data_IF_338664423208
#
_entry.id   IF_338664423208
#
_cell.length_a   1.000
_cell.length_b   1.000
_cell.length_c   1.000
_cell.angle_alpha   90.00
_cell.angle_beta   90.00
_cell.angle_gamma   90.00
#
_symmetry.space_group_name_H-M   'P 1'
#
loop_
_entity.id
_entity.type
_entity.pdbx_description
1 polymer ?
#
# COMPACT_ATOMS: atom_id res chain seq x y z
N UNK A 1 -68.26 22.57 11.69
CA UNK A 1 -68.04 21.24 10.86
C UNK A 1 -66.34 21.16 11.49
N UNK A 2 -66.07 20.78 12.57
CA UNK A 2 -64.63 20.67 12.33
C UNK A 2 -64.38 18.58 12.16
N UNK A 3 -63.65 18.95 11.60
CA UNK A 3 -62.85 16.85 11.35
C UNK A 3 -61.61 16.81 12.46
N UNK A 4 -62.00 15.63 13.39
CA UNK A 4 -60.97 15.53 14.24
C UNK A 4 -59.94 14.84 13.08
N UNK A 5 -58.59 15.52 12.92
CA UNK A 5 -57.65 14.96 12.67
C UNK A 5 -57.60 13.19 13.33
N UNK A 6 -56.63 12.44 12.43
CA UNK A 6 -56.30 11.29 13.03
C UNK A 6 -55.11 11.01 13.84
N UNK A 7 -55.19 10.60 15.11
CA UNK A 7 -53.46 10.26 15.97
C UNK A 7 -52.16 9.99 14.76
N UNK A 8 -52.48 9.35 13.99
CA UNK A 8 -51.56 8.87 13.00
C UNK A 8 -50.89 10.60 12.22
N UNK A 9 -52.02 11.02 11.65
CA UNK A 9 -51.48 12.64 11.07
C UNK A 9 -50.73 13.47 11.73
N UNK A 10 -50.85 13.25 13.41
CA UNK A 10 -50.22 14.30 14.28
C UNK A 10 -48.67 13.62 14.02
N UNK A 11 -48.41 12.50 14.27
CA UNK A 11 -47.04 11.67 14.48
C UNK A 11 -45.83 12.24 13.33
N UNK A 12 -46.82 12.34 12.08
CA UNK A 12 -46.15 12.38 10.76
C UNK A 12 -45.67 14.21 10.54
N UNK A 13 -46.78 14.98 11.44
CA UNK A 13 -46.33 16.16 11.29
C UNK A 13 -44.79 16.95 12.18
N UNK A 14 -45.17 16.08 13.22
CA UNK A 14 -43.86 15.99 14.46
C UNK A 14 -42.79 15.69 13.93
N UNK A 15 -42.65 14.60 13.17
CA UNK A 15 -41.68 13.83 12.40
C UNK A 15 -40.71 14.85 11.31
N UNK A 16 -42.13 15.54 10.26
CA UNK A 16 -41.22 16.32 9.35
C UNK A 16 -40.72 17.46 9.92
N UNK A 17 -41.41 17.87 10.68
CA UNK A 17 -40.46 19.06 11.68
C UNK A 17 -39.13 18.67 12.38
N UNK A 18 -39.12 17.55 13.24
CA UNK A 18 -38.33 16.82 13.90
C UNK A 18 -36.70 17.09 12.83
N UNK A 19 -37.36 16.51 11.82
CA UNK A 19 -36.63 15.93 10.56
C UNK A 19 -35.84 17.33 9.97
N UNK A 20 -36.67 18.65 9.50
CA UNK A 20 -35.99 19.72 9.63
C UNK A 20 -35.32 20.63 10.39
N UNK A 21 -35.59 20.76 11.65
CA UNK A 21 -34.45 21.21 12.67
C UNK A 21 -33.44 20.57 12.77
N UNK A 22 -33.53 18.83 12.42
CA UNK A 22 -32.32 17.97 12.69
C UNK A 22 -31.37 18.29 11.64
N UNK A 23 -31.92 18.77 10.48
CA UNK A 23 -31.13 18.97 9.34
C UNK A 23 -30.51 20.34 9.53
N UNK A 24 -31.10 21.62 9.71
CA UNK A 24 -30.67 22.74 9.96
C UNK A 24 -29.85 22.59 11.04
N UNK A 25 -29.82 22.00 11.95
CA UNK A 25 -28.54 21.86 12.68
C UNK A 25 -27.46 21.16 12.82
N UNK A 26 -27.65 20.54 12.00
CA UNK A 26 -26.31 19.76 10.99
C UNK A 26 -26.02 20.69 10.33
N UNK A 27 -26.81 21.70 9.49
CA UNK A 27 -25.99 22.27 8.31
C UNK A 27 -25.12 23.43 9.20
N UNK A 28 -26.24 24.09 10.33
CA UNK A 28 -25.68 25.06 10.70
C UNK A 28 -24.49 24.86 11.71
N UNK A 29 -23.87 23.33 12.17
CA UNK A 29 -22.52 22.49 12.74
C UNK A 29 -21.65 22.23 11.45
N UNK A 30 -21.96 22.32 10.06
CA UNK A 30 -21.13 22.12 9.05
C UNK A 30 -20.55 23.32 9.15
N UNK A 31 -21.66 24.70 9.23
CA UNK A 31 -21.22 26.14 8.61
C UNK A 31 -20.43 26.74 9.59
N UNK A 32 -20.52 26.37 11.09
CA UNK A 32 -19.93 26.63 12.37
C UNK A 32 -18.35 25.80 11.77
N UNK A 33 -18.46 24.34 11.90
CA UNK A 33 -17.23 23.60 11.85
C UNK A 33 -16.30 24.85 10.61
N UNK A 34 -16.51 25.14 9.45
CA UNK A 34 -16.42 25.62 8.33
C UNK A 34 -15.81 26.93 8.54
N UNK A 35 -16.32 27.57 9.65
CA UNK A 35 -15.62 28.95 9.88
C UNK A 35 -14.19 28.80 11.00
N UNK A 36 -14.01 28.04 11.60
CA UNK A 36 -12.83 27.04 11.88
C UNK A 36 -11.74 26.92 11.22
N UNK A 37 -11.89 27.65 10.23
CA UNK A 37 -10.69 27.16 9.15
C UNK A 37 -9.18 26.61 9.80
N UNK A 38 -9.33 25.28 9.62
CA UNK A 38 -7.49 24.55 10.26
C UNK A 38 -7.08 24.51 9.03
N UNK A 39 -6.53 26.01 9.22
CA UNK A 39 -5.27 26.20 8.01
C UNK A 39 -4.46 24.52 8.13
N UNK A 40 -4.83 23.68 7.29
CA UNK A 40 -3.90 22.82 7.33
C UNK A 40 -2.49 23.31 6.60
N UNK A 41 -1.37 23.29 8.37
CA UNK A 41 -0.56 23.70 8.32
C UNK A 41 0.41 23.76 7.41
N UNK A 42 0.50 23.52 5.95
CA UNK A 42 1.69 23.38 4.86
C UNK A 42 3.13 23.04 5.28
N UNK A 43 3.70 24.29 6.72
CA UNK A 43 4.60 24.06 7.08
C UNK A 43 5.04 22.71 8.37
N UNK A 44 4.30 22.05 8.21
CA UNK A 44 4.16 21.14 9.71
C UNK A 44 4.62 19.78 8.84
N UNK A 45 4.03 19.85 7.58
CA UNK A 45 3.85 18.54 7.32
C UNK A 45 5.57 18.28 6.35
N UNK A 46 6.96 17.20 6.78
CA UNK A 46 7.68 17.50 6.10
C UNK A 46 7.77 16.09 4.92
N UNK A 47 8.32 16.37 3.66
CA UNK A 47 8.53 15.73 2.55
C UNK A 47 9.94 14.98 3.13
N UNK A 48 10.26 13.45 3.50
CA UNK A 48 11.40 13.52 3.85
C UNK A 48 11.79 12.13 3.63
N UNK A 49 12.54 11.12 3.56
CA UNK A 49 13.32 9.88 3.19
C UNK A 49 13.17 9.51 4.74
N UNK A 50 11.97 8.65 4.63
CA UNK A 50 12.33 7.63 6.35
C UNK A 50 12.64 6.90 6.44
N UNK A 51 13.72 6.15 7.40
CA UNK A 51 14.27 5.34 8.19
C UNK A 51 12.81 4.72 8.99
N UNK A 52 12.95 3.22 8.91
CA UNK A 52 12.41 2.28 9.93
C UNK A 52 12.95 2.27 11.44
N UNK A 53 12.11 2.46 12.25
CA UNK A 53 12.60 2.01 13.59
C UNK A 53 12.67 0.61 14.24
N UNK A 54 12.78 0.03 15.29
CA UNK A 54 12.84 -0.93 15.62
C UNK A 54 11.54 -0.51 17.02
N UNK A 55 10.47 -1.80 16.35
CA UNK A 55 9.25 -1.91 17.49
C UNK A 55 9.21 -3.43 18.23
N UNK A 56 10.01 -4.65 17.24
CA UNK A 56 10.13 -5.52 18.18
C UNK A 56 11.54 -6.34 17.72
N UNK A 57 12.07 -6.94 18.61
CA UNK A 57 13.35 -7.89 18.13
C UNK A 57 13.37 -8.95 19.04
N UNK A 58 13.51 -10.16 18.83
CA UNK A 58 14.04 -11.47 19.08
C UNK A 58 15.22 -12.43 18.10
N UNK A 59 15.50 -13.27 19.21
CA UNK A 59 16.46 -14.28 18.18
C UNK A 59 15.87 -15.11 17.07
N UNK A 60 14.61 -15.01 17.10
CA UNK A 60 13.71 -15.04 15.88
C UNK A 60 13.64 -14.35 14.91
N UNK A 61 13.76 -13.09 14.91
CA UNK A 61 13.84 -11.93 14.20
C UNK A 61 13.22 -11.01 14.71
N UNK A 62 12.88 -9.74 13.58
CA UNK A 62 12.87 -8.20 14.28
C UNK A 62 11.13 -7.25 13.10
N UNK A 63 10.77 -6.34 13.92
CA UNK A 63 9.87 -5.60 12.97
C UNK A 63 10.04 -4.57 13.22
N UNK A 64 10.59 -3.51 11.89
CA UNK A 64 10.93 -2.13 12.20
C UNK A 64 9.46 -1.39 11.06
N UNK A 65 9.15 -0.14 11.69
CA UNK A 65 8.25 0.46 11.39
C UNK A 65 8.68 1.66 10.79
N UNK A 66 8.25 2.24 9.51
CA UNK A 66 8.34 3.88 9.39
C UNK A 66 7.47 4.72 10.23
N UNK A 67 7.75 5.97 10.54
CA UNK A 67 6.88 6.67 11.22
C UNK A 67 7.23 8.17 10.57
N UNK A 68 6.74 9.18 10.65
CA UNK A 68 6.79 10.18 10.17
C UNK A 68 5.39 11.12 10.73
N UNK A 69 5.70 12.56 10.62
CA UNK A 69 4.84 13.60 11.10
C UNK A 69 3.78 13.61 10.12
N UNK A 70 3.67 13.05 8.81
CA UNK A 70 2.89 13.03 7.59
C UNK A 70 2.28 12.08 8.00
N UNK A 71 2.61 10.99 8.22
CA UNK A 71 2.23 9.52 8.63
C UNK A 71 0.76 9.65 9.33
N UNK A 72 1.60 10.06 10.71
CA UNK A 72 0.89 10.24 11.96
C UNK A 72 -0.44 11.44 11.52
N UNK A 73 0.11 12.21 11.20
CA UNK A 73 -1.35 13.27 11.14
C UNK A 73 -2.17 13.17 9.84
N UNK A 74 -1.78 11.95 8.77
CA UNK A 74 -2.52 12.15 7.57
C UNK A 74 -3.83 10.58 8.16
N UNK A 75 -2.65 9.52 9.35
CA UNK A 75 -3.34 8.52 9.48
C UNK A 75 -3.86 7.56 8.63
N UNK A 76 -3.64 7.21 7.22
CA UNK A 76 -3.87 7.42 5.83
C UNK A 76 -3.40 5.59 5.83
N UNK A 77 -2.10 5.34 5.90
CA UNK A 77 -1.21 4.38 5.80
C UNK A 77 -0.46 3.81 7.15
N UNK A 78 -0.08 2.67 7.59
CA UNK A 78 1.19 1.91 8.24
C UNK A 78 1.95 1.43 7.20
N UNK A 79 3.31 1.58 7.85
CA UNK A 79 4.30 0.50 6.70
C UNK A 79 5.22 0.07 7.47
N UNK A 80 5.30 -1.48 7.74
CA UNK A 80 6.35 -2.17 7.90
C UNK A 80 7.26 -2.82 7.68
N UNK A 81 8.55 -3.06 8.09
CA UNK A 81 9.48 -4.09 7.31
C UNK A 81 9.51 -5.72 8.73
N UNK A 82 9.32 -6.71 7.96
CA UNK A 82 9.39 -7.74 8.92
C UNK A 82 10.37 -8.64 8.59
N UNK A 83 11.54 -8.65 9.23
CA UNK A 83 12.86 -9.91 9.08
C UNK A 83 12.78 -11.12 9.93
N UNK A 84 12.74 -12.14 9.22
CA UNK A 84 12.33 -13.65 9.61
C UNK A 84 13.60 -14.21 9.60
N UNK A 85 14.25 -14.27 10.47
CA UNK A 85 15.91 -15.20 10.63
C UNK A 85 15.33 -16.45 10.14
N UNK A 86 16.52 -17.67 10.16
CA UNK A 86 16.69 -18.85 9.69
C UNK A 86 15.93 -19.72 10.72
N UNK A 87 15.27 -20.43 10.46
CA UNK A 87 14.34 -21.33 11.28
C UNK A 87 13.85 -20.98 12.07
N UNK A 88 12.62 -19.83 11.91
CA UNK A 88 11.95 -18.81 12.89
C UNK A 88 10.53 -18.84 11.85
N UNK A 89 9.60 -18.74 12.78
CA UNK A 89 8.47 -18.49 13.10
C UNK A 89 7.67 -17.23 13.15
N UNK A 90 7.51 -16.31 11.96
CA UNK A 90 6.20 -15.20 12.76
C UNK A 90 5.32 -16.04 12.93
N UNK A 91 4.88 -15.81 14.65
CA UNK A 91 4.00 -16.74 15.10
C UNK A 91 2.48 -16.41 14.74
N UNK A 92 1.14 -17.22 14.57
CA UNK A 92 -0.34 -16.81 13.68
C UNK A 92 -0.78 -16.15 14.73
N UNK A 93 -1.31 -14.62 13.90
CA UNK A 93 -1.55 -13.01 14.19
C UNK A 93 -2.36 -12.57 12.76
N UNK A 94 -3.14 -11.85 13.45
CA UNK A 94 -4.76 -11.12 12.33
C UNK A 94 -4.34 -9.49 12.88
N UNK A 95 -4.88 -9.00 11.89
CA UNK A 95 -4.62 -7.35 11.85
C UNK A 95 -6.22 -7.03 12.03
N UNK A 96 -6.04 -5.62 12.46
CA UNK A 96 -7.99 -4.69 12.57
C UNK A 96 -7.01 -3.91 11.51
N UNK A 97 -6.36 -3.89 10.07
CA UNK A 97 -6.57 -3.14 9.09
C UNK A 97 -6.16 -4.10 7.96
N UNK A 98 -6.75 -3.89 6.80
CA UNK A 98 -6.11 -4.69 5.70
C UNK A 98 -4.92 -4.42 5.38
N UNK A 99 -3.83 -5.59 4.65
CA UNK A 99 -2.32 -4.96 4.27
C UNK A 99 -2.31 -5.91 2.97
N UNK A 100 -0.85 -5.01 2.28
CA UNK A 100 -0.63 -6.07 1.34
C UNK A 100 1.02 -6.57 2.01
N UNK A 101 1.17 -7.61 2.29
CA UNK A 101 2.70 -8.05 2.30
C UNK A 101 4.09 -8.33 0.79
N UNK A 102 4.84 -7.84 1.19
CA UNK A 102 5.49 -7.75 0.03
C UNK A 102 6.87 -8.12 -0.08
N UNK A 103 7.21 -9.45 -0.45
CA UNK A 103 8.20 -10.29 -0.11
C UNK A 103 9.57 -9.86 -1.20
N UNK A 104 10.85 -9.26 -0.19
CA UNK A 104 12.03 -8.72 -0.62
C UNK A 104 12.98 -9.48 -0.80
N UNK A 105 13.07 -10.58 0.14
CA UNK A 105 14.26 -11.60 0.25
C UNK A 105 13.88 -13.06 1.24
N UNK A 106 14.65 -13.80 0.72
CA UNK A 106 14.44 -15.10 0.85
C UNK A 106 13.05 -15.81 0.76
N UNK A 107 12.73 -17.38 1.06
CA UNK A 107 12.11 -18.28 0.72
C UNK A 107 10.96 -18.07 1.93
N UNK A 108 9.86 -18.68 2.02
CA UNK A 108 8.94 -18.61 3.36
C UNK A 108 7.91 -19.89 3.12
N UNK A 109 7.71 -20.89 3.70
CA UNK A 109 6.41 -21.00 3.67
C UNK A 109 5.40 -20.19 4.55
N UNK A 110 4.17 -20.26 4.26
CA UNK A 110 2.74 -18.92 4.96
C UNK A 110 1.53 -19.65 4.85
N UNK A 111 0.89 -19.69 6.03
CA UNK A 111 -0.46 -20.19 5.81
C UNK A 111 -1.56 -18.87 6.18
N UNK A 112 -2.26 -18.68 5.49
CA UNK A 112 -3.93 -17.68 5.32
C UNK A 112 -5.01 -18.66 5.55
N UNK A 113 -5.26 -18.38 7.19
CA UNK A 113 -6.87 -19.17 7.41
C UNK A 113 -7.79 -18.32 7.45
N UNK A 114 -8.71 -19.22 6.85
CA UNK A 114 -10.19 -18.89 6.79
C UNK A 114 -10.89 -19.14 7.83
N UNK A 115 -12.04 -18.77 7.96
CA UNK A 115 -13.00 -18.60 9.42
C UNK A 115 -13.92 -19.72 8.66
N UNK A 116 -13.38 -21.32 8.44
CA UNK A 116 -13.94 -22.62 7.58
C UNK A 116 -13.65 -23.38 8.74
N UNK A 117 -13.07 -23.50 9.32
CA UNK A 117 -12.43 -24.64 10.62
C UNK A 117 -11.94 -26.06 10.02
N UNK A 118 -10.88 -25.28 8.55
CA UNK A 118 -9.99 -25.90 7.41
C UNK A 118 -8.99 -25.62 7.75
N UNK A 119 -7.99 -26.80 7.55
CA UNK A 119 -6.36 -26.25 7.56
C UNK A 119 -5.91 -25.16 6.40
N UNK A 120 -5.42 -24.71 6.57
CA UNK A 120 -5.04 -23.20 6.05
C UNK A 120 -3.94 -23.78 4.71
N UNK A 121 -4.44 -23.55 3.58
CA UNK A 121 -3.62 -23.48 2.13
C UNK A 121 -2.37 -23.19 2.69
N UNK A 122 -1.32 -24.04 2.97
CA UNK A 122 0.07 -23.59 2.67
C UNK A 122 0.57 -23.13 1.76
N UNK A 123 1.55 -22.29 1.56
CA UNK A 123 2.22 -22.06 -0.04
C UNK A 123 3.51 -21.23 0.38
N UNK A 124 4.39 -21.90 -0.62
CA UNK A 124 5.70 -21.66 -0.33
C UNK A 124 5.78 -19.78 -1.50
N UNK A 125 6.18 -19.06 -0.24
CA UNK A 125 6.28 -17.45 -0.94
C UNK A 125 8.02 -17.14 -1.12
N UNK A 126 8.00 -16.31 -2.18
CA UNK A 126 9.53 -15.46 -2.31
C UNK A 126 9.79 -14.50 -2.90
N UNK A 127 10.77 -14.28 -3.34
CA UNK A 127 11.40 -12.79 -3.48
C UNK A 127 10.25 -12.20 -4.59
N UNK A 128 9.44 -10.81 -4.71
CA UNK A 128 8.82 -10.46 -5.61
C UNK A 128 7.38 -10.44 -6.07
N UNK A 129 6.99 -11.62 -4.65
CA UNK A 129 5.41 -11.86 -4.48
C UNK A 129 4.75 -11.24 -3.83
N UNK A 130 3.49 -10.45 -3.19
CA UNK A 130 2.68 -9.87 -3.03
C UNK A 130 1.25 -10.58 -2.82
N UNK A 131 1.28 -10.72 -1.56
CA UNK A 131 0.08 -11.55 -0.87
C UNK A 131 -0.80 -10.50 0.20
N UNK A 132 -2.32 -10.45 -1.17
CA UNK A 132 -2.96 -9.27 0.04
C UNK A 132 -3.99 -9.96 1.39
N UNK A 133 -3.60 -9.44 2.62
CA UNK A 133 -4.19 -9.77 3.58
C UNK A 133 -5.76 -9.06 4.11
N UNK A 134 -7.00 -9.85 3.85
CA UNK A 134 -7.49 -8.50 4.24
C UNK A 134 -7.66 -8.81 6.08
N UNK A 135 -8.48 -7.35 6.28
CA UNK A 135 -8.44 -7.58 8.01
C UNK A 135 -9.23 -8.51 8.76
N UNK A 136 -8.42 -8.88 9.70
CA UNK A 136 -9.04 -9.78 10.95
C UNK A 136 -8.48 -11.33 10.23
N UNK A 137 -8.18 -11.65 8.69
CA UNK A 137 -7.65 -12.87 8.30
C UNK A 137 -6.42 -13.22 9.16
N UNK A 138 -5.80 -14.12 9.49
CA UNK A 138 -4.70 -14.68 10.64
C UNK A 138 -4.18 -15.51 9.57
N UNK A 139 -2.32 -14.76 9.81
CA UNK A 139 -1.78 -15.65 9.03
C UNK A 139 -0.20 -16.32 9.99
N UNK A 140 0.37 -17.12 9.23
CA UNK A 140 1.57 -17.31 9.70
C UNK A 140 2.71 -17.43 8.58
N UNK A 141 3.86 -17.42 8.81
CA UNK A 141 5.03 -17.42 7.85
C UNK A 141 6.49 -17.82 8.75
N UNK A 142 6.52 -18.99 8.08
CA UNK A 142 8.32 -19.78 8.55
C UNK A 142 8.76 -19.19 7.56
N UNK A 143 10.67 -19.00 8.15
CA UNK A 143 11.55 -19.19 6.91
C UNK A 143 11.96 -20.65 6.69
N UNK A 144 12.01 -21.30 5.61
CA UNK A 144 12.22 -21.77 5.11
C UNK A 144 13.47 -22.17 3.92
N UNK A 145 14.39 -20.74 4.32
CA UNK A 145 15.26 -20.39 3.25
C UNK A 145 16.74 -20.93 4.63
N UNK A 146 17.60 -20.51 4.21
CA UNK A 146 19.28 -20.51 4.85
C UNK A 146 19.98 -19.40 4.52
N UNK A 147 19.01 -17.87 4.65
CA UNK A 147 19.08 -16.84 5.01
C UNK A 147 18.14 -16.08 5.42
N UNK A 148 18.48 -14.75 6.32
CA UNK A 148 17.11 -14.14 6.35
C UNK A 148 16.13 -13.34 4.94
N UNK A 149 14.46 -14.10 5.88
CA UNK A 149 13.58 -13.36 4.68
C UNK A 149 13.28 -12.31 5.41
N UNK A 150 13.21 -11.25 4.35
CA UNK A 150 12.15 -10.17 4.43
C UNK A 150 11.37 -9.90 3.97
N UNK A 151 10.03 -9.08 4.38
CA UNK A 151 9.05 -8.97 3.38
C UNK A 151 8.62 -7.34 4.45
N UNK A 152 7.73 -6.64 3.29
CA UNK A 152 7.54 -5.26 3.60
C UNK A 152 5.84 -5.34 3.90
N UNK A 153 5.02 -5.44 4.91
CA UNK A 153 3.33 -4.64 5.13
C UNK A 153 3.45 -3.55 5.31
N UNK A 154 2.11 -3.08 4.49
CA UNK A 154 1.48 -1.99 3.78
C UNK A 154 0.25 -2.13 4.40
N UNK A 155 -0.42 -0.97 5.66
CA UNK A 155 -1.69 -1.41 5.61
C UNK A 155 -2.44 -0.44 5.51
N UNK A 156 -3.75 -0.25 4.83
CA UNK A 156 -4.70 0.62 4.52
C UNK A 156 -5.33 0.70 6.14
N UNK A 157 -5.30 2.31 7.20
CA UNK A 157 -5.74 2.58 8.05
C UNK A 157 -6.81 3.24 8.18
N UNK A 158 -7.29 4.02 6.84
CA UNK A 158 -8.27 4.83 6.90
C UNK A 158 -9.56 4.28 7.25
N UNK A 159 -10.00 3.19 8.14
CA UNK A 159 -10.88 2.80 8.34
C UNK A 159 -11.65 3.84 9.52
N UNK A 160 -12.68 4.11 9.48
CA UNK A 160 -13.45 5.36 10.34
C UNK A 160 -13.15 4.50 11.84
N UNK A 161 -13.20 3.15 11.56
CA UNK A 161 -13.62 2.14 12.81
C UNK A 161 -12.14 2.75 13.79
N UNK A 162 -10.59 3.32 12.74
CA UNK A 162 -9.75 3.61 13.64
C UNK A 162 -9.16 4.84 13.91
N UNK A 163 -10.25 5.61 14.36
CA UNK A 163 -10.55 6.90 15.16
C UNK A 163 -9.16 7.31 15.74
N UNK A 164 -8.64 8.07 15.53
CA UNK A 164 -7.21 8.37 16.64
C UNK A 164 -5.93 7.49 16.38
N UNK A 165 -6.14 6.39 15.65
CA UNK A 165 -4.83 5.65 15.70
C UNK A 165 -4.50 5.54 14.56
N UNK A 166 -3.14 5.63 14.50
CA UNK A 166 -2.00 6.36 13.19
C UNK A 166 -1.10 4.89 13.19
N UNK A 167 -1.08 3.64 13.69
CA UNK A 167 -0.82 2.44 13.23
C UNK A 167 -2.03 1.43 13.18
N UNK A 168 -1.76 -0.14 12.48
CA UNK A 168 -2.53 -1.06 12.95
C UNK A 168 -2.14 -1.88 13.73
N UNK A 169 -3.02 -2.62 14.24
CA UNK A 169 -2.91 -3.58 15.92
C UNK A 169 -2.94 -5.20 15.12
N UNK A 170 -1.84 -6.03 15.54
CA UNK A 170 -1.56 -6.56 15.57
C UNK A 170 -1.88 -7.58 16.52
N UNK A 171 -2.94 -9.14 16.35
CA UNK A 171 -3.19 -9.76 17.59
C UNK A 171 -2.90 -10.65 17.01
N UNK A 172 -1.39 -11.17 18.47
CA UNK A 172 -0.71 -12.96 18.24
C UNK A 172 -1.58 -13.82 18.80
N UNK A 173 -1.95 -14.68 18.29
CA UNK A 173 -2.97 -15.77 18.36
C UNK A 173 -2.01 -16.47 19.47
N UNK A 174 -0.85 -16.57 19.61
CA UNK A 174 -0.27 -17.45 20.54
C UNK A 174 0.76 -16.45 20.30
N UNK A 175 1.98 -16.83 21.63
CA UNK A 175 3.25 -16.47 21.99
C UNK A 175 3.22 -16.43 23.41
N UNK A 176 4.26 -15.68 24.27
CA UNK A 176 4.21 -15.05 25.05
C UNK A 176 3.28 -14.08 25.72
N UNK A 177 2.90 -13.38 27.42
CA UNK A 177 2.62 -12.38 27.03
C UNK A 177 3.40 -10.61 27.27
N UNK A 178 3.36 -10.03 26.74
CA UNK A 178 4.08 -8.78 26.55
C UNK A 178 3.39 -7.74 27.09
N UNK A 179 4.16 -6.99 27.99
CA UNK A 179 3.35 -5.09 28.38
C UNK A 179 3.43 -4.55 27.00
N UNK A 180 3.72 -4.77 26.19
CA UNK A 180 3.93 -3.26 24.89
C UNK A 180 3.39 -3.88 23.92
N UNK A 181 3.13 -4.53 23.95
CA UNK A 181 2.06 -5.40 22.65
C UNK A 181 2.55 -6.30 21.61
N UNK A 182 2.74 -7.48 21.01
CA UNK A 182 2.46 -8.21 20.14
C UNK A 182 2.71 -9.56 21.12
N UNK A 183 1.88 -9.82 22.15
CA UNK A 183 1.89 -10.50 23.38
C UNK A 183 0.83 -11.79 22.57
N UNK A 184 0.60 -12.97 22.95
CA UNK A 184 -0.32 -13.89 23.02
C UNK A 184 -1.89 -13.35 23.12
N UNK A 185 -2.92 -13.41 22.61
CA UNK A 185 -4.11 -12.93 23.33
C UNK A 185 -4.40 -13.99 23.75
N UNK A 186 -4.51 -15.03 24.03
CA UNK A 186 -4.70 -16.34 25.19
C UNK A 186 -4.64 -15.54 26.46
N UNK A 187 -3.55 -14.91 26.90
CA UNK A 187 -3.38 -14.80 28.40
C UNK A 187 -4.01 -13.61 28.95
N UNK A 188 -4.82 -13.36 27.85
CA UNK A 188 -6.07 -12.28 28.36
C UNK A 188 -7.28 -12.92 28.88
N UNK A 189 -7.87 -14.09 28.47
CA UNK A 189 -9.06 -14.96 29.05
C UNK A 189 -8.68 -15.65 30.09
N UNK A 190 -9.87 -15.98 30.86
CA UNK A 190 -9.93 -16.62 32.60
C UNK A 190 -9.41 -18.18 31.80
N UNK A 191 -8.35 -19.12 32.47
CA UNK A 191 -8.27 -20.39 32.03
C UNK A 191 -9.11 -21.79 32.19
N UNK A 192 -10.00 -21.03 33.16
CA UNK A 192 -11.37 -22.13 33.40
C UNK A 192 -12.45 -22.22 32.26
N UNK A 193 -12.64 -20.76 31.66
CA UNK A 193 -13.22 -20.32 30.33
C UNK A 193 -12.46 -20.95 29.54
N UNK A 194 -11.45 -21.12 29.02
CA UNK A 194 -10.77 -21.24 27.77
C UNK A 194 -10.64 -22.73 27.92
N UNK A 195 -10.86 -23.63 29.00
CA UNK A 195 -10.60 -24.93 29.37
C UNK A 195 -11.56 -25.44 28.92
N UNK A 196 -13.44 -25.06 29.14
CA UNK A 196 -14.28 -25.61 29.80
C UNK A 196 -14.93 -24.91 27.55
N UNK A 197 -14.59 -24.03 27.65
CA UNK A 197 -14.50 -23.64 25.71
C UNK A 197 -13.95 -24.84 24.53
N UNK A 198 -13.03 -25.19 25.04
CA UNK A 198 -11.87 -26.13 24.05
C UNK A 198 -12.04 -27.58 24.93
N UNK A 199 -12.82 -27.78 25.92
CA UNK A 199 -12.94 -29.22 26.29
C UNK A 199 -11.90 -30.03 26.68
N UNK A 200 -11.10 -29.22 27.30
CA UNK A 200 -9.76 -29.87 27.54
C UNK A 200 -9.46 -29.41 29.52
N UNK A 201 -8.84 -29.86 30.22
CA UNK A 201 -8.43 -29.89 31.46
C UNK A 201 -7.51 -28.40 31.80
N UNK A 202 -7.49 -27.94 32.66
CA UNK A 202 -6.93 -26.50 32.86
C UNK A 202 -5.38 -27.03 32.66
N UNK A 203 -4.86 -28.18 33.06
CA UNK A 203 -3.25 -28.26 32.98
C UNK A 203 -2.47 -28.19 31.85
N UNK A 204 -3.71 -28.99 30.27
CA UNK A 204 -3.63 -28.95 29.29
C UNK A 204 -3.64 -27.38 28.74
N UNK A 205 -4.99 -26.72 29.46
CA UNK A 205 -4.82 -25.32 28.36
C UNK A 205 -3.76 -24.75 29.33
N UNK A 206 -3.11 -24.88 30.15
CA UNK A 206 -2.12 -24.24 31.00
C UNK A 206 -0.84 -24.20 29.92
N UNK A 207 -0.67 -25.46 29.57
CA UNK A 207 0.69 -26.06 28.63
C UNK A 207 0.69 -25.91 27.25
N UNK A 208 -0.86 -25.51 26.87
CA UNK A 208 -1.09 -24.53 25.57
C UNK A 208 -0.53 -23.22 25.86
N UNK A 209 -0.88 -22.46 26.29
CA UNK A 209 -0.64 -20.82 26.54
C UNK A 209 0.67 -20.70 26.86
N UNK A 210 1.42 -21.42 27.74
CA UNK A 210 2.55 -21.07 28.70
C UNK A 210 3.93 -21.56 27.95
N UNK A 211 4.05 -22.87 27.16
CA UNK A 211 4.94 -23.48 26.64
C UNK A 211 5.65 -22.85 25.67
N UNK A 212 5.02 -21.53 25.27
CA UNK A 212 5.87 -20.66 24.01
C UNK A 212 6.16 -19.29 25.06
N UNK A 213 7.28 -19.35 25.48
CA UNK A 213 8.23 -18.27 26.01
C UNK A 213 8.38 -16.74 24.80
N UNK A 214 8.60 -17.01 23.70
CA UNK A 214 8.71 -16.11 22.79
C UNK A 214 7.70 -14.89 22.44
N UNK A 215 7.75 -14.27 21.77
CA UNK A 215 6.69 -13.32 21.19
C UNK A 215 6.81 -12.77 19.85
N UNK A 216 5.90 -12.70 18.90
CA UNK A 216 5.53 -12.55 17.50
C UNK A 216 6.26 -13.59 17.17
N UNK A 217 7.60 -13.37 16.41
CA UNK A 217 8.34 -14.07 15.80
C UNK A 217 9.27 -14.84 16.80
N UNK A 218 9.50 -16.37 16.71
CA UNK A 218 10.15 -17.39 17.20
C UNK A 218 10.97 -18.16 16.74
N UNK A 219 12.36 -18.33 17.56
CA UNK A 219 13.21 -19.69 16.52
C UNK A 219 12.86 -21.24 17.45
N UNK A 220 12.30 -21.72 16.29
CA UNK A 220 12.27 -23.02 16.21
C UNK A 220 13.21 -23.96 16.44
N UNK A 221 13.11 -25.17 17.29
CA UNK A 221 13.87 -26.07 17.32
C UNK A 221 14.19 -27.11 16.59
N UNK A 222 15.33 -27.92 15.86
CA UNK A 222 15.48 -28.38 14.74
C UNK A 222 14.44 -29.64 14.69
N UNK A 223 13.82 -30.65 15.43
CA UNK A 223 13.06 -31.11 15.14
C UNK A 223 11.38 -30.28 14.58
N UNK A 224 10.93 -29.43 15.52
CA UNK A 224 10.05 -28.85 14.99
C UNK A 224 10.54 -27.68 13.58
N UNK A 225 11.24 -26.87 13.41
CA UNK A 225 11.11 -26.17 11.51
C UNK A 225 11.37 -27.78 10.75
N UNK A 226 12.04 -28.82 10.95
CA UNK A 226 11.77 -30.51 9.77
C UNK A 226 10.67 -30.52 9.92
N UNK A 227 9.35 -30.67 10.78
CA UNK A 227 8.74 -30.97 11.01
C UNK A 227 7.40 -30.22 9.99
N UNK A 228 7.27 -29.11 10.26
CA UNK A 228 6.65 -27.64 9.62
C UNK A 228 7.36 -27.57 8.23
N UNK A 229 8.43 -27.73 7.75
CA UNK A 229 9.20 -28.23 6.70
C UNK A 229 8.43 -28.88 5.71
N UNK A 230 7.86 -30.24 5.77
CA UNK A 230 7.09 -31.52 5.19
C UNK A 230 6.46 -31.10 4.50
N UNK A 231 6.63 -31.10 2.65
CA UNK A 231 5.71 -31.13 1.97
C UNK A 231 4.55 -32.16 2.42
N UNK A 232 3.43 -31.20 2.54
CA UNK A 232 2.33 -32.33 2.49
C UNK A 232 1.77 -32.82 1.53
N UNK A 233 2.09 -34.39 1.84
CA UNK A 233 1.60 -35.29 0.95
C UNK A 233 -0.17 -35.65 1.45
N UNK A 234 -0.42 -35.00 0.52
CA UNK A 234 -2.12 -35.20 0.61
C UNK A 234 -3.29 -34.58 1.14
N UNK A 235 -2.50 -33.32 1.34
CA UNK A 235 -3.86 -32.32 1.42
C UNK A 235 -3.67 -31.65 0.14
N UNK A 236 -4.89 -31.91 -0.14
CA UNK A 236 -5.42 -31.92 -1.65
C UNK A 236 -5.13 -30.38 -2.17
N UNK A 237 -4.26 -30.50 -3.34
CA UNK A 237 -4.50 -29.80 -4.65
C UNK A 237 -5.79 -29.71 -5.14
N UNK A 238 -6.89 -30.43 -4.30
CA UNK A 238 -8.47 -30.57 -4.73
C UNK A 238 -9.01 -29.20 -4.08
N UNK A 239 -7.97 -28.35 -3.28
CA UNK A 239 -8.87 -26.48 -3.34
C UNK A 239 -7.77 -25.65 -3.43
N UNK A 240 -6.99 -26.20 -4.58
CA UNK A 240 -5.91 -24.79 -5.38
C UNK A 240 -6.39 -23.46 -5.26
N UNK A 241 -7.43 -23.39 -5.42
CA UNK A 241 -7.82 -22.12 -5.79
C UNK A 241 -7.83 -20.73 -5.07
N UNK A 242 -8.39 -20.60 -3.71
CA UNK A 242 -8.43 -19.27 -2.95
C UNK A 242 -7.13 -18.85 -2.87
N UNK A 243 -6.20 -19.29 -2.04
CA UNK A 243 -4.73 -18.30 -1.70
C UNK A 243 -3.79 -17.66 -3.41
N UNK A 244 -4.60 -18.53 -4.84
CA UNK A 244 -4.06 -17.83 -5.42
C UNK A 244 -4.78 -16.66 -5.63
N UNK A 245 -6.37 -16.49 -5.18
CA UNK A 245 -6.73 -15.07 -5.67
C UNK A 245 -6.74 -13.57 -4.66
N UNK A 246 -5.39 -14.63 -3.72
CA UNK A 246 -4.86 -13.41 -2.77
C UNK A 246 -3.35 -13.10 -3.21
N UNK A 247 -2.37 -13.44 -3.72
CA UNK A 247 -1.19 -13.64 -4.16
C UNK A 247 -1.36 -12.84 -5.88
N UNK A 248 0.04 -12.30 -6.06
CA UNK A 248 0.34 -11.75 -7.39
C UNK A 248 1.79 -11.79 -7.37
N UNK A 249 2.47 -12.25 -8.75
CA UNK A 249 3.99 -12.36 -8.58
C UNK A 249 4.23 -11.12 -9.98
N UNK A 250 5.25 -10.16 -9.42
CA UNK A 250 5.62 -9.32 -10.26
C UNK A 250 6.68 -10.22 -11.17
N UNK A 251 7.41 -10.35 -10.59
CA UNK A 251 8.45 -11.15 -11.86
C UNK A 251 8.27 -11.63 -13.17
N UNK A 252 7.31 -12.77 -13.19
CA UNK A 252 6.54 -13.40 -14.08
C UNK A 252 5.04 -12.67 -14.92
N UNK A 253 5.22 -11.04 -14.48
CA UNK A 253 3.58 -10.23 -14.83
C UNK A 253 4.19 -9.83 -16.07
N UNK A 254 3.26 -9.53 -16.60
CA UNK A 254 3.47 -8.70 -18.11
C UNK A 254 3.28 -7.03 -17.40
N UNK A 255 4.25 -6.23 -18.19
CA UNK A 255 4.79 -5.28 -18.42
C UNK A 255 3.80 -4.19 -18.57
N UNK A 256 3.07 -3.29 -17.72
CA UNK A 256 2.30 -2.32 -18.34
C UNK A 256 2.59 -1.24 -19.48
N UNK A 257 3.73 -0.68 -18.97
CA UNK A 257 4.24 0.26 -19.79
C UNK A 257 5.85 -0.52 -19.96
N UNK A 258 6.57 -0.29 -20.59
CA UNK A 258 8.12 0.01 -20.92
C UNK A 258 8.58 0.47 -22.23
N UNK A 259 9.62 1.57 -21.58
CA UNK A 259 10.00 2.98 -22.42
C UNK A 259 11.62 2.87 -22.27
N UNK A 260 12.08 2.43 -23.46
CA UNK A 260 13.16 2.20 -24.02
C UNK A 260 14.57 3.29 -23.79
N UNK A 261 15.56 3.09 -22.52
CA UNK A 261 16.34 3.83 -22.25
C UNK A 261 15.72 4.76 -20.75
N UNK A 262 14.29 4.31 -20.58
CA UNK A 262 13.83 4.77 -19.40
C UNK A 262 13.01 4.10 -18.09
N UNK A 263 13.21 2.83 -18.67
CA UNK A 263 12.68 1.55 -17.76
C UNK A 263 11.25 1.57 -18.24
N UNK A 264 10.43 0.41 -16.67
CA UNK A 264 9.12 -0.28 -16.71
C UNK A 264 8.76 0.18 -15.54
N UNK A 265 7.12 -0.25 -15.89
CA UNK A 265 6.26 -0.33 -14.64
C UNK A 265 4.91 -1.16 -14.77
N UNK A 266 5.14 -2.14 -13.83
CA UNK A 266 4.15 -3.09 -13.57
C UNK A 266 3.24 -2.68 -12.14
N UNK A 267 2.03 -2.61 -12.54
CA UNK A 267 0.90 -2.44 -11.75
C UNK A 267 0.06 -3.42 -11.86
N UNK A 268 -0.33 -3.92 -9.80
CA UNK A 268 -1.56 -5.02 -9.56
C UNK A 268 -2.15 -3.78 -8.99
N UNK A 269 -3.49 -4.22 -10.01
CA UNK A 269 -4.74 -3.48 -9.06
C UNK A 269 -5.94 -4.51 -8.96
N UNK A 270 -7.33 -4.11 -8.70
CA UNK A 270 -8.66 -4.73 -8.57
C UNK A 270 -8.67 -5.73 -10.22
N UNK A 271 -8.09 -4.91 -11.00
CA UNK A 271 -8.63 -5.90 -12.27
C UNK A 271 -7.59 -7.71 -12.57
N UNK A 272 -6.25 -7.13 -12.05
CA UNK A 272 -4.78 -8.07 -12.08
C UNK A 272 -5.49 -9.32 -10.64
N UNK A 273 -5.94 -8.67 -10.12
CA UNK A 273 -5.96 -8.96 -8.22
C UNK A 273 -7.04 -8.68 -7.73
N UNK A 274 -8.09 -9.34 -7.85
CA UNK A 274 -9.74 -9.04 -7.66
C UNK A 274 -9.82 -8.45 -6.24
N UNK A 275 -9.18 -9.58 -4.99
CA UNK A 275 -9.24 -9.02 -3.71
C UNK A 275 -8.97 -7.56 -3.75
N UNK A 276 -7.63 -6.81 -4.31
CA UNK A 276 -7.38 -5.71 -4.33
C UNK A 276 -8.76 -4.56 -4.34
N UNK A 277 -9.69 -4.87 -5.13
CA UNK A 277 -10.93 -4.04 -5.25
C UNK A 277 -11.34 -3.73 -3.42
N UNK A 278 -11.50 -4.84 -2.57
CA UNK A 278 -11.96 -5.52 -1.24
C UNK A 278 -10.49 -4.05 -0.30
N UNK A 279 -9.22 -4.23 -0.44
CA UNK A 279 -8.49 -4.17 0.24
C UNK A 279 -8.09 -2.49 -0.25
N UNK A 280 -9.07 -1.83 -0.49
CA UNK A 280 -9.09 -0.58 -1.48
C UNK A 280 -7.57 -0.01 -2.07
N UNK A 281 -6.59 -0.94 -2.45
CA UNK A 281 -5.09 -0.95 -2.17
C UNK A 281 -4.80 -1.02 -3.88
N UNK A 282 -4.15 -0.69 -4.51
CA UNK A 282 -2.85 -0.86 -5.82
C UNK A 282 -1.68 -1.19 -5.35
N UNK A 283 -1.02 -1.57 -5.99
CA UNK A 283 0.70 -1.91 -5.93
C UNK A 283 1.38 -1.71 -7.09
N UNK A 284 2.64 -0.94 -7.18
CA UNK A 284 3.38 -0.66 -8.59
C UNK A 284 4.74 -1.21 -8.41
N UNK A 285 5.05 -1.72 -9.13
CA UNK A 285 7.24 -1.44 -9.28
C UNK A 285 7.29 -1.09 -10.30
N UNK A 286 7.77 -0.26 -9.97
CA UNK A 286 8.28 0.65 -11.26
C UNK A 286 10.36 0.28 -11.47
N UNK A 287 10.91 -0.27 -12.57
CA UNK A 287 12.42 0.21 -12.58
C UNK A 287 13.01 1.70 -13.51
N UNK A 288 13.28 2.37 -13.24
CA UNK A 288 13.93 3.55 -13.78
C UNK A 288 15.71 3.32 -14.19
N UNK A 289 16.06 3.37 -15.39
CA UNK A 289 17.18 3.24 -15.96
C UNK A 289 17.82 4.27 -15.38
N UNK A 290 19.47 4.23 -15.55
CA UNK A 290 20.39 5.34 -14.80
C UNK A 290 19.83 6.80 -15.71
N UNK A 291 20.08 7.94 -14.62
CA UNK A 291 19.29 9.38 -14.79
C UNK A 291 17.82 9.17 -15.36
N UNK A 292 16.92 8.59 -15.57
CA UNK A 292 15.90 8.23 -16.37
C UNK A 292 14.91 9.11 -15.37
N UNK A 293 13.98 9.44 -15.78
CA UNK A 293 12.55 10.34 -14.67
C UNK A 293 10.99 10.12 -15.26
N UNK A 294 10.21 10.16 -13.99
CA UNK A 294 9.05 10.19 -14.47
C UNK A 294 8.93 11.39 -14.93
N UNK A 295 7.66 11.79 -15.66
CA UNK A 295 6.84 12.48 -15.74
C UNK A 295 6.22 13.45 -14.71
N UNK A 296 6.23 14.81 -14.56
CA UNK A 296 5.76 15.18 -13.23
C UNK A 296 4.26 15.35 -13.40
N UNK A 297 3.72 14.92 -12.48
CA UNK A 297 2.12 14.69 -12.20
C UNK A 297 2.05 14.47 -10.95
N UNK A 298 0.45 13.98 -10.75
CA UNK A 298 -0.04 13.88 -9.54
C UNK A 298 -1.48 12.45 -9.57
N UNK A 299 -1.29 11.98 -8.39
CA UNK A 299 -2.86 11.12 -8.19
C UNK A 299 -3.33 11.76 -8.06
N UNK A 300 -4.89 11.64 -8.49
CA UNK A 300 -6.35 12.12 -8.23
C UNK A 300 -7.08 11.11 -6.86
N UNK A 301 -6.96 10.26 -6.59
CA UNK A 301 -7.54 9.62 -5.64
C UNK A 301 -6.73 8.46 -5.25
N UNK A 302 -5.04 9.04 -4.80
CA UNK A 302 -4.84 8.39 -4.09
C UNK A 302 -3.32 8.31 -3.40
N UNK A 303 -3.28 8.16 -2.24
CA UNK A 303 -2.02 8.47 -1.57
C UNK A 303 -1.35 7.60 -1.68
N UNK A 304 0.32 7.61 -1.75
CA UNK A 304 1.10 6.99 -2.31
C UNK A 304 2.67 6.63 -1.35
N UNK A 305 2.54 5.62 -0.96
CA UNK A 305 4.07 4.98 -0.07
C UNK A 305 4.89 4.26 -1.18
N UNK A 306 6.47 5.30 -1.06
CA UNK A 306 7.08 4.80 -2.51
C UNK A 306 8.42 3.93 -1.78
N UNK A 307 8.61 2.31 -1.45
CA UNK A 307 9.94 2.22 -0.98
C UNK A 307 11.14 1.88 -1.76
N UNK A 308 12.02 2.27 -1.63
CA UNK A 308 13.33 1.75 -2.48
C UNK A 308 13.63 0.72 -2.67
N UNK A 309 13.62 0.03 -3.31
CA UNK A 309 14.27 -1.75 -3.11
C UNK A 309 15.30 -1.60 -3.85
N UNK A 310 16.15 -1.16 -4.72
CA UNK A 310 17.37 -1.05 -5.13
C UNK A 310 17.59 0.85 -5.59
N UNK A 311 18.96 0.63 -5.63
CA UNK A 311 19.48 1.92 -6.61
C UNK A 311 19.31 3.34 -5.60
N UNK A 312 19.10 4.16 -6.16
CA UNK A 312 18.71 5.62 -5.75
C UNK A 312 17.74 6.65 -6.10
N UNK A 313 17.06 7.86 -6.29
CA UNK A 313 16.49 8.50 -6.71
C UNK A 313 16.42 10.29 -5.96
N UNK A 314 15.95 10.58 -6.84
CA UNK A 314 15.65 12.28 -6.05
C UNK A 314 14.16 12.25 -6.64
N UNK A 315 13.53 12.68 -5.43
CA UNK A 315 12.48 12.76 -5.31
C UNK A 315 11.41 14.18 -5.15
N UNK A 316 11.15 14.96 -5.83
CA UNK A 316 10.48 16.32 -6.06
C UNK A 316 9.52 16.27 -5.89
N UNK A 317 8.61 17.12 -5.26
CA UNK A 317 7.16 17.46 -4.33
C UNK A 317 6.76 18.92 -4.25
N UNK A 318 5.51 19.11 -4.60
CA UNK A 318 5.16 20.51 -4.73
C UNK A 318 4.10 21.11 -4.16
N UNK A 319 3.97 22.06 -3.40
CA UNK A 319 2.97 22.77 -2.68
C UNK A 319 1.80 23.67 -3.26
N UNK A 320 0.65 23.13 -2.96
CA UNK A 320 -0.30 24.34 -3.54
C UNK A 320 0.13 25.68 -3.74
N UNK A 321 0.92 26.30 -3.22
CA UNK A 321 1.47 27.29 -3.59
C UNK A 321 2.46 27.24 -4.56
N UNK A 322 2.74 26.55 -4.87
CA UNK A 322 4.08 26.36 -5.99
C UNK A 322 5.51 26.23 -5.84
N UNK A 323 5.20 26.66 -4.49
CA UNK A 323 6.42 26.27 -3.84
C UNK A 323 6.86 24.56 -3.62
N UNK A 324 8.53 24.46 -3.65
CA UNK A 324 8.84 23.28 -3.55
C UNK A 324 8.84 22.74 -2.06
N UNK A 325 8.02 21.54 -1.68
CA UNK A 325 7.88 21.35 -0.73
C UNK A 325 8.66 20.19 -0.09
N UNK A 326 9.45 19.46 -0.97
CA UNK A 326 10.56 18.68 -0.48
C UNK A 326 11.64 18.06 -1.71
N UNK A 327 12.48 18.05 -1.95
CA UNK A 327 13.71 17.73 -2.39
C UNK A 327 14.32 16.65 -1.98
N UNK A 328 14.10 15.05 -2.26
CA UNK A 328 14.08 13.86 -1.57
C UNK A 328 15.59 12.74 -1.99
N UNK A 329 16.47 13.18 -1.84
CA UNK A 329 17.36 11.83 -1.50
C UNK A 329 16.65 10.10 -1.23
N UNK A 330 16.33 9.56 -2.18
CA UNK A 330 16.06 8.17 -1.52
C UNK A 330 16.68 7.22 -1.71
N UNK A 331 17.72 6.21 -0.96
CA UNK A 331 18.61 5.23 -1.02
C UNK A 331 17.89 3.87 -0.61
N UNK A 332 18.61 3.07 -0.55
CA UNK A 332 17.95 1.60 -0.94
C UNK A 332 17.19 1.18 0.91
N UNK A 333 15.99 0.74 1.14
CA UNK A 333 15.71 0.73 2.11
C UNK A 333 14.48 1.80 2.88
N UNK A 334 14.58 3.11 2.12
CA UNK A 334 13.90 4.52 1.98
C UNK A 334 12.74 4.20 1.80
N UNK A 335 11.85 4.82 2.72
CA UNK A 335 10.24 5.35 2.15
C UNK A 335 9.79 6.91 2.02
N UNK A 336 9.13 6.72 1.50
CA UNK A 336 8.33 8.68 1.00
C UNK A 336 6.88 7.91 0.93
N UNK A 337 6.30 8.84 1.34
CA UNK A 337 5.00 9.08 1.20
C UNK A 337 4.68 10.09 0.17
N UNK A 338 3.91 10.26 -0.41
CA UNK A 338 3.49 11.44 -1.28
C UNK A 338 1.83 11.36 -0.80
N UNK A 339 0.90 12.70 -0.47
CA UNK A 339 -0.69 12.37 -0.43
C UNK A 339 -1.14 12.72 -1.85
N UNK A 340 -2.48 12.27 -2.18
CA UNK A 340 -3.15 12.33 -3.74
C UNK A 340 -2.65 13.96 -3.66
N UNK A 341 -2.98 14.33 -5.01
CA UNK A 341 -2.86 15.85 -5.58
C UNK A 341 -1.63 16.39 -5.46
N UNK A 342 -0.66 15.97 -4.86
CA UNK A 342 0.47 16.82 -4.75
C UNK A 342 1.26 16.11 -6.02
N UNK A 343 1.85 17.19 -6.76
CA UNK A 343 2.74 17.41 -7.65
C UNK A 343 4.28 16.78 -7.44
N UNK A 344 4.20 15.49 -7.79
CA UNK A 344 5.48 14.65 -7.60
C UNK A 344 6.40 14.50 -9.11
N UNK A 345 8.17 14.40 -9.08
CA UNK A 345 8.62 13.86 -10.15
C UNK A 345 9.62 13.30 -9.45
N UNK A 346 10.59 12.16 -10.27
CA UNK A 346 11.48 10.95 -9.73
C UNK A 346 12.47 11.39 -10.71
N UNK A 347 13.70 11.56 -10.43
CA UNK A 347 14.81 10.93 -11.29
C UNK A 347 15.59 10.08 -10.56
N UNK A 348 15.86 9.01 -11.59
CA UNK A 348 16.81 8.04 -10.83
C UNK A 348 18.19 7.96 -10.96
N UNK A 349 19.03 7.43 -9.88
CA UNK A 349 20.37 8.27 -9.57
C UNK A 349 21.04 7.09 -10.65
N UNK A 350 22.48 7.19 -10.49
CA UNK A 350 23.48 6.79 -11.57
C UNK A 350 23.27 5.30 -11.69
N UNK A 351 22.97 4.58 -11.02
CA UNK A 351 22.76 3.33 -10.49
C UNK A 351 21.16 2.38 -10.98
N UNK A 352 20.27 3.59 -11.10
CA UNK A 352 18.95 2.86 -11.57
C UNK A 352 18.21 3.30 -10.37
N UNK A 353 16.87 2.84 -10.29
CA UNK A 353 15.71 2.81 -9.07
C UNK A 353 14.70 1.92 -9.17
N UNK A 354 15.29 0.88 -8.65
CA UNK A 354 13.84 0.22 -8.04
C UNK A 354 13.17 0.65 -7.19
N UNK A 355 11.74 0.62 -7.28
CA UNK A 355 10.79 0.76 -6.20
C UNK A 355 9.32 0.22 -6.02
N UNK A 356 9.17 0.11 -4.69
CA UNK A 356 7.59 -0.64 -4.62
C UNK A 356 6.78 0.56 -4.11
N UNK A 357 5.23 1.04 -5.17
CA UNK A 357 4.11 1.72 -5.06
C UNK A 357 3.46 1.28 -4.35
N UNK A 358 2.99 1.52 -3.08
CA UNK A 358 1.35 1.13 -2.55
C UNK A 358 0.72 2.12 -2.36
N UNK A 359 -0.61 2.26 -2.87
CA UNK A 359 -1.45 2.87 -3.06
C UNK A 359 -2.56 2.80 -2.41
N UNK A 360 -3.49 3.61 -1.68
CA UNK A 360 -4.52 3.37 -0.92
C UNK A 360 -5.77 3.64 -1.76
N UNK A 361 -6.13 3.05 -3.05
CA UNK A 361 -6.91 3.13 -3.79
C UNK A 361 -6.58 1.82 -4.91
N UNK A 362 -7.96 1.41 -4.98
CA UNK A 362 -7.71 0.05 -5.90
C UNK A 362 -7.46 0.12 -7.51
N UNK A 363 -7.67 1.36 -7.86
CA UNK A 363 -7.83 1.95 -9.03
C UNK A 363 -7.36 3.64 -9.09
N UNK A 364 -5.86 3.40 -9.10
CA UNK A 364 -5.01 4.89 -8.82
C UNK A 364 -5.17 5.24 -10.22
N UNK A 365 -5.68 6.35 -10.36
CA UNK A 365 -5.32 8.14 -11.53
C UNK A 365 -4.38 8.50 -11.39
N UNK A 366 -3.55 8.36 -12.28
CA UNK A 366 -2.71 9.76 -12.71
C UNK A 366 -2.80 10.98 -13.49
N UNK A 367 -2.19 11.75 -13.15
CA UNK A 367 -1.86 13.20 -14.21
C UNK A 367 -1.21 13.23 -14.19
N UNK A 368 -0.59 13.57 -15.88
CA UNK A 368 1.16 13.98 -15.84
C UNK A 368 0.84 15.41 -16.76
N UNK A 369 1.96 16.09 -16.27
CA UNK A 369 2.11 17.43 -16.83
C UNK A 369 3.18 17.60 -17.96
N UNK A 370 3.98 16.19 -18.55
CA UNK A 370 4.42 16.36 -19.95
C UNK A 370 4.27 14.76 -20.38
N UNK A 371 4.24 15.04 -21.12
CA UNK A 371 3.84 13.55 -22.39
C UNK A 371 3.08 13.45 -23.23
N UNK A 372 2.89 13.18 -24.28
CA UNK A 372 1.70 12.40 -25.04
C UNK A 372 0.44 12.96 -24.59
N UNK A 373 0.06 12.04 -23.25
CA UNK A 373 -1.31 11.94 -22.92
C UNK A 373 -1.11 13.07 -21.65
N UNK A 374 -0.48 14.25 -21.87
CA UNK A 374 -0.77 15.00 -20.18
C UNK A 374 -1.53 16.29 -20.24
N UNK A 375 -2.12 16.21 -19.30
CA UNK A 375 -2.84 17.62 -19.03
C UNK A 375 -2.79 18.80 -19.86
N UNK A 376 -1.31 19.40 -20.07
CA UNK A 376 -0.84 20.29 -21.05
C UNK A 376 -0.61 19.83 -22.55
N UNK A 377 -1.23 19.09 -22.85
CA UNK A 377 -1.06 18.28 -24.27
C UNK A 377 -2.64 18.31 -24.09
N UNK A 378 -3.66 17.90 -23.74
CA UNK A 378 -4.70 18.38 -23.55
C UNK A 378 -5.23 19.64 -23.72
N UNK A 379 -4.71 20.54 -23.48
CA UNK A 379 -5.48 22.03 -22.85
C UNK A 379 -5.08 22.67 -24.35
N UNK A 380 -5.83 23.38 -24.60
CA UNK A 380 -6.27 24.04 -25.99
C UNK A 380 -4.84 25.02 -26.40
N UNK A 381 -4.58 25.02 -27.54
CA UNK A 381 -3.28 26.06 -27.76
C UNK A 381 -3.47 27.03 -27.40
N UNK A 382 -4.22 28.04 -27.18
CA UNK A 382 -4.53 29.58 -27.25
C UNK A 382 -4.84 29.68 -25.59
N UNK A 383 -5.15 28.64 -24.96
CA UNK A 383 -5.24 28.71 -23.30
C UNK A 383 -3.77 28.54 -23.27
N UNK A 384 -3.07 27.76 -23.78
CA UNK A 384 -1.74 27.78 -23.21
C UNK A 384 -0.95 28.76 -23.18
N UNK A 385 -1.17 29.78 -24.59
CA UNK A 385 -0.04 30.51 -24.89
C UNK A 385 -0.46 31.51 -23.67
N UNK A 386 -1.46 31.79 -23.63
CA UNK A 386 -2.12 32.67 -22.56
C UNK A 386 -1.85 32.46 -21.43
N UNK A 387 -2.36 31.47 -21.18
CA UNK A 387 -1.40 31.02 -19.37
C UNK A 387 -0.38 31.14 -18.88
N UNK A 388 0.51 30.36 -19.85
CA UNK A 388 2.24 30.93 -19.32
C UNK A 388 2.96 31.82 -20.01
N UNK A 389 2.04 32.92 -21.01
CA UNK A 389 2.59 33.98 -21.54
C UNK A 389 3.74 33.70 -22.83
N UNK A 390 3.48 32.64 -23.54
CA UNK A 390 4.74 32.41 -24.49
C UNK A 390 3.84 32.52 -25.63
N UNK A 391 4.73 32.78 -26.73
CA UNK A 391 5.09 32.64 -28.45
C UNK A 391 4.39 31.38 -28.80
N UNK A 392 3.27 31.05 -29.92
CA UNK A 392 3.31 30.01 -30.90
C UNK A 392 4.64 29.51 -30.99
N UNK A 393 5.52 29.76 -31.25
CA UNK A 393 6.69 29.04 -31.54
C UNK A 393 7.53 28.35 -30.37
N UNK A 394 7.08 28.66 -29.52
CA UNK A 394 7.68 28.01 -27.89
C UNK A 394 6.41 26.90 -27.74
N UNK A 395 5.37 27.25 -27.80
CA UNK A 395 4.28 26.23 -27.68
C UNK A 395 3.95 25.27 -28.46
N UNK A 396 4.53 25.26 -29.97
CA UNK A 396 5.18 24.16 -30.72
C UNK A 396 6.20 23.43 -30.13
N UNK A 397 7.42 24.50 -29.98
CA UNK A 397 8.81 23.53 -29.68
C UNK A 397 8.26 22.57 -28.16
N UNK A 398 7.31 23.00 -27.40
CA UNK A 398 7.10 22.25 -26.00
C UNK A 398 6.68 21.17 -26.34
N UNK A 399 5.29 21.57 -26.82
CA UNK A 399 4.34 20.34 -27.12
C UNK A 399 4.31 19.62 -28.40
N UNK A 400 4.87 19.83 -29.52
CA UNK A 400 4.68 19.40 -31.03
C UNK A 400 6.00 18.62 -31.08
N UNK A 401 7.46 19.60 -31.07
CA UNK A 401 8.27 19.21 -31.50
C UNK A 401 9.10 18.59 -30.84
N UNK A 402 8.82 18.92 -29.34
CA UNK A 402 9.28 18.20 -28.44
C UNK A 402 9.62 16.53 -28.20
N UNK A 403 10.88 15.96 -28.61
CA UNK A 403 10.93 13.92 -28.31
C UNK A 403 10.25 13.72 -27.48
N UNK A 404 9.89 14.61 -25.91
CA UNK A 404 9.10 14.09 -25.07
C UNK A 404 7.71 14.06 -25.35
N UNK A 405 7.45 15.02 -26.31
CA UNK A 405 5.87 14.93 -26.34
C UNK A 405 5.33 13.93 -26.80
N UNK A 406 5.94 13.12 -27.41
CA UNK A 406 5.54 11.28 -27.90
C UNK A 406 5.59 10.65 -27.15
N UNK A 407 6.38 11.08 -25.70
CA UNK A 407 6.24 9.86 -24.67
C UNK A 407 5.63 9.66 -23.56
N UNK A 408 4.96 9.00 -22.88
CA UNK A 408 4.66 8.81 -21.81
C UNK A 408 5.20 9.06 -20.20
N UNK A 409 4.48 8.24 -19.48
CA UNK A 409 4.94 8.69 -18.06
C UNK A 409 6.48 8.50 -17.96
N UNK A 410 7.18 7.35 -18.07
CA UNK A 410 8.34 7.48 -18.24
C UNK A 410 9.61 8.00 -19.16
N UNK A 411 10.38 8.99 -18.84
CA UNK A 411 11.37 9.62 -19.48
C UNK A 411 12.29 9.47 -19.81
N UNK A 412 12.86 9.11 -20.83
CA UNK A 412 14.69 8.68 -20.83
C UNK A 412 15.53 9.96 -20.96
N UNK A 413 16.94 9.83 -19.99
CA UNK A 413 17.82 10.92 -19.59
C UNK A 413 18.34 12.16 -20.96
N UNK A 414 17.80 12.97 -21.28
CA UNK A 414 18.35 14.14 -22.19
C UNK A 414 19.74 13.78 -22.99
N UNK A 415 20.57 13.45 -22.57
CA UNK A 415 22.24 12.94 -23.04
C UNK A 415 22.17 11.38 -24.00
N UNK A 416 20.88 10.64 -23.26
CA UNK A 416 21.35 9.14 -24.03
C UNK A 416 20.85 9.14 -25.35
N UNK A 417 19.99 10.15 -25.84
CA UNK A 417 19.74 10.44 -26.91
C UNK A 417 20.28 11.08 -28.42
N UNK A 418 21.50 11.39 -28.21
CA UNK A 418 22.32 12.70 -29.05
C UNK A 418 22.99 11.51 -29.84
N UNK A 419 22.73 10.66 -30.05
CA UNK A 419 23.54 9.09 -31.01
C UNK A 419 23.09 8.75 -31.57
N UNK A 420 21.75 8.62 -31.85
CA UNK A 420 20.50 7.81 -32.72
C UNK A 420 19.76 9.01 -33.21
N UNK A 421 19.96 10.35 -33.96
CA UNK A 421 19.31 10.07 -35.82
C UNK A 421 19.95 8.55 -36.68
N UNK A 422 18.67 7.76 -37.03
CA UNK A 422 18.83 6.34 -37.34
C UNK A 422 18.77 5.40 -36.26
N UNK A 423 17.51 4.89 -36.05
CA UNK A 423 17.02 3.85 -35.60
C UNK A 423 15.92 3.80 -35.05
N UNK A 424 14.87 3.01 -36.32
CA UNK A 424 13.09 2.82 -36.38
C UNK A 424 12.83 2.85 -35.02
N UNK A 425 11.84 3.39 -34.53
CA UNK A 425 10.89 3.84 -33.50
C UNK A 425 9.95 2.23 -34.28
N UNK A 426 10.23 0.85 -33.51
CA UNK A 426 8.79 0.09 -33.24
C UNK A 426 7.95 0.71 -32.32
N UNK A 427 6.89 0.83 -32.74
CA UNK A 427 6.04 1.17 -31.64
C UNK A 427 4.93 0.33 -32.02
N UNK A 428 4.99 -1.21 -31.26
CA UNK A 428 4.20 -1.87 -31.14
C UNK A 428 2.79 -1.17 -30.70
N UNK A 429 1.90 -1.09 -31.68
CA UNK A 429 0.30 0.04 -31.57
C UNK A 429 -0.29 -1.20 -30.92
N UNK A 430 -0.70 -1.30 -29.43
CA UNK A 430 -1.96 -1.47 -28.75
C UNK A 430 -1.43 -1.68 -27.06
N UNK A 431 -0.45 -0.64 -26.51
CA UNK A 431 -1.30 -0.61 -25.03
C UNK A 431 -0.52 1.28 -24.63
N UNK A 432 -1.54 1.98 -25.38
CA UNK A 432 -1.87 2.96 -24.24
C UNK A 432 -1.80 3.36 -23.33
N UNK A 433 -1.03 3.76 -21.86
CA UNK A 433 -1.51 3.84 -20.99
C UNK A 433 -2.66 5.01 -20.58
N UNK A 434 -3.08 5.47 -21.62
CA UNK A 434 -4.32 5.57 -21.79
C UNK A 434 -5.37 4.60 -21.83
N UNK A 435 -4.99 3.55 -22.77
CA UNK A 435 -5.85 2.31 -22.49
C UNK A 435 -5.86 1.71 -21.19
N UNK A 436 -5.22 1.23 -20.66
CA UNK A 436 -4.73 1.22 -18.98
C UNK A 436 -5.54 2.06 -17.85
N UNK A 437 -5.64 3.12 -18.63
CA UNK A 437 -6.39 4.21 -17.73
C UNK A 437 -8.01 4.41 -18.50
N UNK A 438 -8.28 3.98 -19.19
CA UNK A 438 -9.93 3.86 -19.97
C UNK A 438 -10.27 2.92 -19.71
N UNK A 439 -9.41 1.51 -19.26
CA UNK A 439 -9.78 0.16 -18.93
C UNK A 439 -10.58 0.24 -17.47
N UNK A 440 -10.21 1.40 -16.90
CA UNK A 440 -10.95 2.21 -15.24
C UNK A 440 -11.90 2.67 -14.75
N UNK A 441 -12.71 3.27 -16.38
CA UNK A 441 -13.79 3.85 -16.30
C UNK A 441 -15.04 2.09 -16.64
#
# INVERSE_FOLDING_TARGET
>A
MARRMSPFTFVLLCGALLSSFACSISFERMGERARGGAKCREHEMKFEALQAESIFESDGGRIRQWRSSMMTRMGLMDARIVTVNEKSLLLPQYANAHRVLIVLSGRACMGLMLPLGTEANIRNINKGQVIAVPRGMPLWIQNVGNEEMTFLTFANIRDPMMHGCHTYEAFHLAGAQTDHGMGGILHGFSRDMLAEAMDVDERTMSQLIDNQEGAAIVRLGEALDRLMRRPEEGLGAGKAGWMADFSYRFGSAHRDVIQSRAGQLIIANSFKLPVLKYLDMAIACLHLENDALTAPGWFTNADQLMYCAEGSARVQVVWPSGEMAGDVEMNEGDLVMVPKNYPVMIQAGRNGFNATFVMNNDKPIAMHMTGSDSVFKAMHPRVRMGAFDITEEVDRRAYEQSRRAKTTYLLPPRRATRRESESEVVVDGANNIGAAMWSMF
#
